data_IF_952313419498
#
_entry.id   IF_952313419498
#
_cell.length_a   1.000
_cell.length_b   1.000
_cell.length_c   1.000
_cell.angle_alpha   90.00
_cell.angle_beta   90.00
_cell.angle_gamma   90.00
#
_symmetry.space_group_name_H-M   'P 1'
#
loop_
_entity.id
_entity.type
_entity.pdbx_description
1 polymer ?
#
# COMPACT_ATOMS: atom_id res chain seq x y z
N UNK A 1 0.64 -2.29 -7.01
CA UNK A 1 1.67 -1.69 -6.93
C UNK A 1 2.73 -1.93 -8.13
N UNK A 2 3.48 -2.95 -8.91
CA UNK A 2 3.63 -3.00 -9.81
C UNK A 2 3.51 -2.51 -11.49
N UNK A 3 2.14 -2.69 -11.48
CA UNK A 3 1.20 -2.33 -12.30
C UNK A 3 0.60 -0.68 -12.47
N UNK A 4 1.20 0.13 -11.45
CA UNK A 4 0.43 1.24 -11.05
C UNK A 4 1.97 2.26 -11.61
N UNK A 5 2.96 1.45 -10.80
CA UNK A 5 4.43 2.09 -10.92
C UNK A 5 4.56 1.95 -12.58
N UNK A 6 4.54 0.66 -13.41
CA UNK A 6 4.69 0.57 -14.79
C UNK A 6 4.08 1.45 -15.22
N UNK A 7 2.68 2.09 -15.34
CA UNK A 7 1.59 2.81 -15.87
C UNK A 7 2.05 4.43 -15.60
N UNK A 8 2.59 4.35 -14.61
CA UNK A 8 3.04 5.75 -14.50
C UNK A 8 4.32 6.15 -15.23
N UNK A 9 5.43 4.96 -15.08
CA UNK A 9 6.84 5.57 -16.31
C UNK A 9 6.60 5.43 -17.56
N UNK A 10 5.15 4.73 -17.89
CA UNK A 10 4.34 5.00 -19.36
C UNK A 10 3.69 7.02 -19.70
N UNK A 11 3.37 6.85 -18.55
CA UNK A 11 2.43 8.47 -18.39
C UNK A 11 3.28 9.28 -18.63
N UNK A 12 4.75 9.23 -18.00
CA UNK A 12 5.54 9.89 -18.09
C UNK A 12 6.39 10.46 -19.25
N UNK A 13 6.83 8.85 -20.09
CA UNK A 13 7.55 8.76 -20.99
C UNK A 13 6.86 9.57 -22.02
N UNK A 14 5.26 9.00 -22.23
CA UNK A 14 4.54 9.91 -23.45
C UNK A 14 4.34 11.76 -23.47
N UNK A 15 5.07 12.57 -22.83
CA UNK A 15 4.51 13.76 -22.37
C UNK A 15 6.19 14.13 -22.16
N UNK A 16 6.74 15.58 -23.27
CA UNK A 16 7.69 16.16 -23.14
C UNK A 16 7.37 17.35 -22.04
N UNK A 17 6.32 17.70 -21.85
CA UNK A 17 5.53 18.88 -20.93
C UNK A 17 5.57 18.75 -19.15
N UNK A 18 7.32 19.35 -18.98
CA UNK A 18 7.70 19.39 -17.49
C UNK A 18 6.59 19.75 -16.36
N UNK A 19 5.32 20.43 -16.91
CA UNK A 19 4.01 20.86 -16.08
C UNK A 19 3.22 19.08 -16.52
N UNK A 20 3.11 19.08 -16.99
CA UNK A 20 1.72 17.36 -17.17
C UNK A 20 2.19 16.63 -16.32
N UNK A 21 3.98 16.45 -16.22
CA UNK A 21 4.80 15.52 -15.57
C UNK A 21 4.33 15.26 -13.90
N UNK A 22 4.59 16.71 -13.75
CA UNK A 22 4.73 16.91 -12.38
C UNK A 22 3.07 16.75 -11.84
N UNK A 23 1.99 17.11 -13.01
CA UNK A 23 0.34 17.43 -12.48
C UNK A 23 0.16 15.32 -12.08
N UNK A 24 0.83 14.71 -13.05
CA UNK A 24 0.60 13.22 -13.78
C UNK A 24 1.50 12.83 -12.62
N UNK A 25 2.23 13.05 -12.03
CA UNK A 25 3.26 12.51 -10.73
C UNK A 25 2.20 12.56 -9.84
N UNK A 26 1.71 13.36 -9.26
CA UNK A 26 0.81 13.93 -8.14
C UNK A 26 -0.56 13.24 -8.07
N UNK A 27 -1.05 13.06 -9.44
CA UNK A 27 -2.20 12.50 -9.63
C UNK A 27 -1.95 10.76 -9.15
N UNK A 28 -0.78 9.78 -9.75
CA UNK A 28 -0.66 9.14 -8.99
C UNK A 28 -0.01 8.89 -7.80
N UNK A 29 0.07 9.57 -6.94
CA UNK A 29 0.71 9.73 -5.41
C UNK A 29 -0.79 10.08 -4.97
N UNK A 30 -1.74 10.68 -5.49
CA UNK A 30 -3.21 10.78 -4.84
C UNK A 30 -4.06 9.15 -5.09
N UNK A 31 -4.22 8.64 -6.04
CA UNK A 31 -4.64 7.71 -6.35
C UNK A 31 -4.01 6.30 -5.47
N UNK A 32 -2.46 6.40 -5.45
CA UNK A 32 -1.80 5.05 -4.89
C UNK A 32 -1.96 5.12 -3.52
N UNK A 33 -2.04 6.24 -3.22
CA UNK A 33 -2.13 6.56 -1.48
C UNK A 33 -3.83 6.33 -0.91
N UNK A 34 -4.82 6.69 -1.73
CA UNK A 34 -6.01 6.45 -1.88
C UNK A 34 -6.11 4.69 -1.54
N UNK A 35 -5.88 4.26 -2.72
CA UNK A 35 -6.02 2.76 -2.77
C UNK A 35 -5.42 1.94 -1.66
N UNK A 36 -4.14 2.37 -1.22
CA UNK A 36 -3.38 1.80 -0.13
C UNK A 36 -3.87 2.09 1.05
N UNK A 37 -4.97 3.18 1.35
CA UNK A 37 -5.70 3.03 2.61
C UNK A 37 -6.08 2.19 2.78
N UNK A 38 -7.57 2.00 1.20
CA UNK A 38 -7.98 1.51 1.15
C UNK A 38 -8.22 -0.03 1.45
N UNK A 39 -6.92 -0.21 0.77
CA UNK A 39 -6.36 -2.09 0.90
C UNK A 39 -5.76 -2.37 2.21
N UNK A 40 -5.77 -1.34 2.66
CA UNK A 40 -5.12 -1.42 4.21
C UNK A 40 -6.41 -1.79 5.38
N UNK A 41 -7.22 -1.15 5.23
CA UNK A 41 -8.64 -1.29 5.66
C UNK A 41 -9.23 -2.47 5.49
N UNK A 42 -9.27 -2.72 4.38
CA UNK A 42 -10.21 -4.34 3.82
C UNK A 42 -9.11 -5.40 4.76
N UNK A 43 -7.99 -5.05 4.17
CA UNK A 43 -6.91 -6.22 4.85
C UNK A 43 -7.23 -6.09 6.72
N UNK A 44 -7.06 -4.84 7.43
CA UNK A 44 -7.39 -4.71 8.70
C UNK A 44 -9.18 -5.37 9.08
N UNK A 45 -9.66 -5.18 8.23
CA UNK A 45 -11.19 -5.97 8.39
C UNK A 45 -11.52 -7.32 8.21
N UNK A 46 -10.88 -7.77 7.18
CA UNK A 46 -10.66 -9.22 6.75
C UNK A 46 -10.21 -10.35 8.25
N UNK A 47 -8.76 -9.21 8.33
CA UNK A 47 -8.09 -10.27 9.29
C UNK A 47 -8.78 -10.03 10.67
N UNK A 48 -9.56 -9.39 11.36
CA UNK A 48 -10.65 -8.47 12.67
C UNK A 48 -11.78 -9.95 12.58
N UNK A 49 -12.10 -10.21 11.10
CA UNK A 49 -13.37 -11.22 10.92
C UNK A 49 -13.13 -12.22 10.90
N UNK A 50 -12.19 -12.92 10.43
CA UNK A 50 -11.33 -14.22 10.54
C UNK A 50 -10.06 -14.42 10.46
N UNK A 51 -9.47 -14.58 11.47
CA UNK A 51 -8.52 -14.42 11.99
C UNK A 51 -7.57 -16.25 11.40
N UNK A 52 -8.23 -17.41 11.56
CA UNK A 52 -8.06 -18.19 10.94
C UNK A 52 -7.46 -18.66 9.85
N UNK A 53 -8.50 -18.14 8.46
CA UNK A 53 -8.88 -18.25 7.49
C UNK A 53 -7.39 -16.85 6.65
N UNK A 54 -7.34 -15.74 7.58
CA UNK A 54 -6.36 -14.72 6.71
C UNK A 54 -4.42 -15.29 6.97
N UNK A 55 -4.86 -15.79 8.60
CA UNK A 55 -3.48 -16.89 8.76
C UNK A 55 -2.93 -17.85 8.22
N UNK A 56 -4.40 -18.73 7.68
CA UNK A 56 -3.75 -19.82 6.75
C UNK A 56 -3.73 -19.71 5.29
N UNK A 57 -4.66 -18.95 4.68
CA UNK A 57 -4.13 -17.75 3.54
C UNK A 57 -2.62 -17.29 2.96
N UNK A 58 -2.71 -16.70 4.18
CA UNK A 58 -1.12 -16.12 4.20
C UNK A 58 -0.03 -17.12 4.19
N UNK A 59 -0.32 -17.86 4.72
CA UNK A 59 1.09 -19.16 4.95
C UNK A 59 0.90 -19.91 3.75
N UNK A 60 -0.47 -19.91 3.43
CA UNK A 60 -0.18 -21.00 1.65
C UNK A 60 0.42 -20.25 0.57
N UNK A 61 0.36 -18.80 0.85
CA UNK A 61 0.83 -17.77 -0.30
C UNK A 61 2.69 -17.99 0.06
N UNK A 62 3.02 -17.50 1.32
CA UNK A 62 3.88 -17.50 1.16
C UNK A 62 5.20 -18.33 1.59
N UNK A 63 4.29 -19.88 2.23
CA UNK A 63 5.26 -20.76 2.47
C UNK A 63 4.53 -22.34 1.84
N UNK A 64 5.31 -23.03 1.85
CA UNK A 64 5.44 -24.25 0.98
C UNK A 64 4.70 -25.30 1.93
N UNK A 65 3.55 -25.87 1.48
CA UNK A 65 2.68 -26.78 2.23
C UNK A 65 3.69 -27.59 2.73
N UNK A 66 3.45 -28.08 4.07
CA UNK A 66 4.10 -28.68 5.35
C UNK A 66 4.79 -28.04 6.16
N UNK A 67 5.52 -26.72 5.76
CA UNK A 67 6.07 -26.24 6.27
C UNK A 67 5.70 -25.51 7.95
N UNK A 68 4.30 -25.20 7.82
CA UNK A 68 3.21 -24.65 8.53
C UNK A 68 2.42 -25.41 8.75
N UNK A 69 1.94 -26.58 8.48
CA UNK A 69 1.17 -27.77 8.41
C UNK A 69 1.41 -28.63 9.46
N UNK A 70 1.11 -27.83 10.97
CA UNK A 70 1.61 -29.27 11.87
C UNK A 70 0.51 -30.56 12.11
N UNK A 71 0.85 -31.74 12.09
CA UNK A 71 -0.46 -32.50 12.05
C UNK A 71 -1.38 -32.29 13.12
N UNK A 72 -2.40 -32.33 13.13
CA UNK A 72 -3.70 -31.73 13.75
C UNK A 72 -3.79 -32.61 14.94
N UNK A 73 -3.65 -34.27 14.63
CA UNK A 73 -3.58 -35.26 15.52
C UNK A 73 -2.36 -35.38 16.54
N UNK A 74 -1.26 -34.77 16.17
CA UNK A 74 -0.20 -34.78 17.21
C UNK A 74 0.14 -33.17 18.03
N UNK A 75 0.40 -32.16 16.94
CA UNK A 75 0.42 -30.93 17.37
C UNK A 75 -0.56 -29.53 16.79
N UNK A 76 -0.72 -29.04 18.23
CA UNK A 76 -1.81 -28.12 18.29
C UNK A 76 -1.08 -26.71 17.49
N UNK A 77 -1.21 -26.18 16.17
CA UNK A 77 -0.76 -25.17 15.93
C UNK A 77 -0.97 -23.62 17.01
N UNK A 78 -2.18 -24.40 17.82
CA UNK A 78 -2.30 -22.93 18.82
C UNK A 78 -1.57 -23.51 19.94
N UNK A 79 -0.33 -23.25 20.53
CA UNK A 79 0.53 -23.82 21.34
C UNK A 79 2.47 -23.14 20.66
N UNK A 80 2.56 -21.70 20.11
CA UNK A 80 3.98 -21.38 19.61
C UNK A 80 3.85 -19.50 20.15
N UNK A 81 2.88 -19.38 19.87
CA UNK A 81 2.65 -17.88 20.50
C UNK A 81 0.92 -17.30 20.48
N UNK A 82 0.73 -16.76 20.82
CA UNK A 82 -0.82 -15.89 21.47
C UNK A 82 -1.26 -15.29 20.38
N UNK A 83 -2.28 -15.76 19.83
CA UNK A 83 -3.22 -14.66 19.04
C UNK A 83 -3.07 -13.35 19.35
N UNK A 84 -3.12 -12.54 20.42
CA UNK A 84 -3.09 -11.53 20.59
C UNK A 84 -1.63 -10.82 20.04
N UNK A 85 -0.35 -11.86 19.71
CA UNK A 85 0.95 -11.40 19.37
C UNK A 85 0.42 -10.93 17.56
N UNK A 86 -0.31 -11.61 17.00
CA UNK A 86 -0.48 -11.59 15.64
C UNK A 86 -1.27 -10.51 15.43
N UNK A 87 -2.29 -10.37 16.02
CA UNK A 87 -3.15 -9.28 16.40
C UNK A 87 -2.63 -7.74 15.95
N UNK A 88 -1.10 -7.77 17.34
CA UNK A 88 -0.73 -6.47 17.54
C UNK A 88 0.42 -6.17 16.60
N UNK A 89 0.72 -7.12 16.18
CA UNK A 89 1.82 -7.26 14.79
C UNK A 89 0.99 -6.83 13.23
N UNK A 90 -0.54 -6.91 13.04
CA UNK A 90 -1.48 -6.65 12.35
C UNK A 90 -1.65 -4.91 12.27
N UNK A 91 -2.25 -4.68 13.86
CA UNK A 91 -2.40 -3.47 14.04
C UNK A 91 -1.35 -2.57 13.42
N UNK A 92 0.15 -2.85 14.40
CA UNK A 92 1.64 -2.34 13.83
C UNK A 92 1.58 -1.64 12.47
N UNK A 93 1.32 -2.67 11.68
CA UNK A 93 1.46 -3.13 10.32
C UNK A 93 0.19 -2.21 9.41
N UNK A 94 -1.04 -2.33 9.91
CA UNK A 94 -2.10 -1.76 9.59
C UNK A 94 -1.94 0.01 9.70
N UNK A 95 -1.50 0.10 10.94
CA UNK A 95 -1.21 1.73 11.32
C UNK A 95 -0.42 2.45 10.60
N UNK A 96 1.05 2.19 10.26
CA UNK A 96 1.85 2.07 9.71
C UNK A 96 1.46 2.52 8.22
N UNK A 97 1.13 1.51 7.68
CA UNK A 97 0.73 1.55 6.07
C UNK A 97 -0.49 2.79 6.00
N UNK A 98 -1.44 2.67 6.86
CA UNK A 98 -2.35 4.10 6.82
C UNK A 98 -1.58 5.42 7.13
N UNK A 99 -0.69 5.57 8.04
CA UNK A 99 0.08 6.66 8.06
C UNK A 99 0.66 7.53 6.97
N UNK A 100 1.77 6.01 6.34
CA UNK A 100 2.67 6.13 5.10
C UNK A 100 1.39 7.04 4.22
N UNK A 101 0.53 6.08 3.67
CA UNK A 101 -0.47 5.80 2.80
C UNK A 101 -1.44 7.52 2.97
N UNK A 102 -1.33 8.50 4.35
CA UNK A 102 -1.83 9.21 4.28
C UNK A 102 -1.14 10.44 3.88
N UNK A 103 -0.33 10.17 4.62
CA UNK A 103 0.80 11.11 3.71
C UNK A 103 1.11 11.19 2.38
N UNK A 104 1.53 10.25 2.03
CA UNK A 104 1.70 9.75 0.24
C UNK A 104 0.21 10.61 -0.06
N UNK A 105 -0.86 10.32 -0.03
CA UNK A 105 -2.04 11.08 -0.68
C UNK A 105 -2.15 12.48 -0.37
N UNK A 106 -2.04 13.38 1.02
CA UNK A 106 -1.57 14.74 0.96
C UNK A 106 -0.53 15.08 -0.28
N UNK A 107 0.48 14.39 -0.10
CA UNK A 107 1.77 14.99 -1.19
C UNK A 107 1.37 14.88 -2.56
N UNK A 108 0.42 14.17 -2.99
CA UNK A 108 -0.10 14.04 -3.91
C UNK A 108 -1.23 14.91 -4.08
N UNK A 109 -1.84 15.70 -3.53
CA UNK A 109 -2.62 17.04 -3.49
C UNK A 109 -2.28 17.93 -3.95
N UNK A 110 -1.11 18.10 -2.74
CA UNK A 110 0.00 19.09 -2.95
C UNK A 110 0.04 19.43 -4.27
N UNK A 111 1.28 18.22 -4.72
CA UNK A 111 1.61 18.14 -5.98
C UNK A 111 0.54 18.76 -7.28
N UNK A 112 -0.48 18.31 -7.17
CA UNK A 112 -1.42 18.66 -8.46
C UNK A 112 -1.22 20.51 -7.82
N UNK A 113 -2.03 20.95 -6.77
CA UNK A 113 -2.51 22.09 -7.05
C UNK A 113 -1.47 22.96 -6.30
N UNK A 114 -0.42 22.63 -6.64
CA UNK A 114 1.11 23.29 -6.85
C UNK A 114 1.66 23.55 -8.41
N UNK A 115 1.35 22.31 -9.11
CA UNK A 115 1.92 22.02 -10.64
C UNK A 115 1.43 23.49 -11.52
N UNK A 116 -0.02 23.85 -10.61
CA UNK A 116 -0.49 25.42 -12.06
C UNK A 116 0.38 26.59 -11.53
N UNK A 117 1.00 26.64 -10.26
CA UNK A 117 2.19 27.93 -10.41
C UNK A 117 3.31 27.62 -10.84
N UNK A 118 3.84 26.70 -10.96
CA UNK A 118 4.99 26.32 -11.71
C UNK A 118 5.99 26.90 -12.88
N UNK A 119 4.25 27.24 -13.85
CA UNK A 119 4.19 27.46 -15.32
C UNK A 119 5.21 29.18 -15.06
N UNK A 120 4.51 29.85 -14.00
CA UNK A 120 4.86 31.29 -13.65
C UNK A 120 6.59 31.94 -13.00
N UNK A 121 7.54 30.55 -12.31
CA UNK A 121 8.46 30.75 -12.12
C UNK A 121 9.52 29.57 -13.70
N UNK A 122 8.72 29.43 -14.33
CA UNK A 122 9.72 29.05 -15.20
C UNK A 122 9.84 29.70 -16.68
N UNK A 123 8.80 30.78 -16.84
CA UNK A 123 8.81 31.57 -17.85
C UNK A 123 9.50 33.18 -17.29
N UNK A 124 9.89 33.13 -16.40
CA UNK A 124 10.39 34.04 -15.82
C UNK A 124 12.22 33.79 -15.82
N UNK A 125 12.77 32.72 -15.92
CA UNK A 125 13.67 32.11 -15.62
C UNK A 125 14.19 31.81 -17.21
N UNK A 126 13.32 32.10 -18.46
CA UNK A 126 13.98 32.61 -19.65
C UNK A 126 14.20 33.75 -20.32
#
# INVERSE_FOLDING_TARGET
MILFFSLFILLSLVNKNIKNIIKNTGVVFLFSGALTLLDAFIFWLIVMLNFDFTFELMHRIFFRAGTYVFEPSFENIVVLYPQQLFYDMVINIVVTTLVFSFFLFLSGLFVIFYSDKIKKYLKKAK
#
